data_IF_731652822288
#
_entry.id   IF_731652822288
#
_cell.length_a   1.000
_cell.length_b   1.000
_cell.length_c   1.000
_cell.angle_alpha   90.00
_cell.angle_beta   90.00
_cell.angle_gamma   90.00
#
_symmetry.space_group_name_H-M   'P 1'
#
loop_
_entity.id
_entity.type
_entity.pdbx_description
1 polymer ?
#
# COMPACT_ATOMS: atom_id res chain seq x y z
N UNK A 1 -4.62 7.57 0.72
CA UNK A 1 -4.94 7.24 1.85
C UNK A 1 -6.23 6.17 0.96
N UNK A 2 -7.54 7.06 0.98
CA UNK A 2 -8.49 6.15 0.79
C UNK A 2 -8.79 5.21 -0.64
N UNK A 3 -7.88 5.30 -1.43
CA UNK A 3 -8.08 4.51 -2.60
C UNK A 3 -7.07 3.47 -2.48
N UNK A 4 -6.02 3.55 -1.81
CA UNK A 4 -5.18 1.79 -1.32
C UNK A 4 -5.71 1.41 -0.72
N UNK A 5 -6.81 1.74 0.34
CA UNK A 5 -7.30 1.45 1.56
C UNK A 5 -8.73 0.37 0.51
N UNK A 6 -9.23 1.18 -0.36
CA UNK A 6 -10.71 0.81 -1.09
C UNK A 6 -9.94 -0.68 -1.92
N UNK A 7 -8.75 -0.68 -2.51
CA UNK A 7 -8.09 -1.46 -3.31
C UNK A 7 -7.58 -2.44 -2.56
N UNK A 8 -6.63 -2.40 -1.15
CA UNK A 8 -7.17 -3.14 0.03
C UNK A 8 -8.40 -4.18 0.15
N UNK A 9 -9.19 -3.65 0.47
CA UNK A 9 -10.01 -3.96 1.17
C UNK A 9 -11.07 -4.55 0.29
N UNK A 10 -11.41 -4.92 -1.23
CA UNK A 10 -12.25 -5.10 -1.84
C UNK A 10 -11.29 -6.62 -2.20
N UNK A 11 -10.01 -6.82 -2.08
CA UNK A 11 -9.55 -7.97 -2.07
C UNK A 11 -9.64 -8.93 -0.92
N UNK A 12 -9.40 -8.52 0.34
CA UNK A 12 -9.70 -9.05 1.44
C UNK A 12 -11.09 -9.06 1.84
N UNK A 13 -12.22 -8.92 1.33
CA UNK A 13 -13.60 -8.95 1.35
C UNK A 13 -13.16 -10.50 0.33
N UNK A 14 -13.02 -10.38 -0.34
CA UNK A 14 -13.11 -11.69 -1.85
C UNK A 14 -12.18 -12.44 -1.47
N UNK A 15 -11.56 -12.98 -0.47
CA UNK A 15 -10.57 -14.07 0.54
C UNK A 15 -11.09 -14.52 1.69
N UNK A 16 -11.50 -13.17 2.39
CA UNK A 16 -12.16 -13.87 3.45
C UNK A 16 -13.57 -14.72 3.35
N UNK A 17 -14.60 -14.32 2.06
CA UNK A 17 -15.89 -14.81 2.14
C UNK A 17 -15.69 -15.84 1.30
N UNK A 18 -14.20 -16.29 0.85
CA UNK A 18 -13.91 -17.63 0.25
C UNK A 18 -12.73 -18.24 1.47
N UNK A 19 -13.25 -18.18 2.55
CA UNK A 19 -13.30 -19.16 3.29
C UNK A 19 -11.52 -18.75 4.02
N UNK A 20 -10.94 -17.84 3.27
CA UNK A 20 -9.21 -17.93 3.80
C UNK A 20 -8.80 -17.26 4.96
N UNK A 21 -8.00 -17.75 5.52
CA UNK A 21 -7.66 -17.07 6.95
C UNK A 21 -5.96 -17.11 7.01
N UNK A 22 -5.76 -16.32 8.40
CA UNK A 22 -4.39 -16.05 8.86
C UNK A 22 -3.76 -15.66 6.72
N UNK A 23 -4.38 -14.54 6.87
CA UNK A 23 -3.79 -13.49 5.62
C UNK A 23 -3.79 -12.34 5.49
N UNK A 24 -2.70 -11.45 4.99
CA UNK A 24 -2.56 -10.04 5.13
C UNK A 24 -2.61 -9.50 3.43
N UNK A 25 -3.47 -8.42 3.18
CA UNK A 25 -3.73 -8.00 1.78
C UNK A 25 -2.47 -6.47 2.13
N UNK A 26 -1.83 -6.18 0.82
CA UNK A 26 -1.44 -4.76 0.94
C UNK A 26 -1.84 -4.10 -0.56
N UNK A 27 -2.54 -3.01 -0.22
CA UNK A 27 -3.03 -1.99 -1.48
C UNK A 27 -2.11 -1.04 -1.34
N UNK A 28 -1.74 -0.62 -2.11
CA UNK A 28 -1.20 0.78 -2.86
C UNK A 28 -1.79 1.86 -4.03
N UNK A 29 -1.40 3.08 -3.93
CA UNK A 29 -2.04 3.72 -5.19
C UNK A 29 -1.34 5.19 -5.20
N UNK A 30 -0.91 5.36 -6.40
CA UNK A 30 -0.18 6.63 -6.38
C UNK A 30 -0.54 7.47 -7.10
N UNK A 31 -0.48 9.00 -6.52
CA UNK A 31 -0.79 10.14 -7.25
C UNK A 31 0.16 11.28 -7.20
N UNK A 32 0.61 11.96 -8.53
CA UNK A 32 1.09 13.13 -9.11
C UNK A 32 0.39 14.68 -8.36
N UNK A 33 1.26 15.21 -7.94
CA UNK A 33 0.28 16.50 -7.80
C UNK A 33 1.52 17.51 -8.10
N UNK A 34 0.84 18.67 -8.96
CA UNK A 34 1.84 19.75 -9.22
C UNK A 34 1.41 21.11 -8.90
N UNK A 35 2.06 21.93 -8.51
CA UNK A 35 1.68 23.08 -7.67
C UNK A 35 2.22 24.41 -9.20
N UNK A 36 1.32 24.68 -9.59
CA UNK A 36 1.57 25.67 -10.01
C UNK A 36 1.62 27.14 -9.95
N UNK A 37 2.48 28.04 -10.71
CA UNK A 37 3.09 29.17 -10.01
C UNK A 37 1.75 30.17 -9.88
N UNK A 38 1.78 30.68 -8.76
CA UNK A 38 0.38 31.73 -8.56
C UNK A 38 -1.14 31.41 -8.19
N UNK A 39 -0.89 29.63 -8.50
CA UNK A 39 -2.28 29.06 -8.23
C UNK A 39 -1.95 27.92 -6.38
N UNK A 40 -3.31 28.70 -5.91
CA UNK A 40 -3.64 27.96 -4.29
C UNK A 40 -3.52 26.41 -4.51
N UNK A 41 -4.15 26.12 -4.97
CA UNK A 41 -4.28 24.49 -5.09
C UNK A 41 -3.59 23.82 -6.44
N UNK A 42 -3.12 22.88 -5.99
CA UNK A 42 -2.25 21.93 -6.62
C UNK A 42 -3.28 20.76 -7.54
N UNK A 43 -2.67 21.03 -8.83
CA UNK A 43 -3.60 20.02 -9.81
C UNK A 43 -3.21 18.66 -9.79
N UNK A 44 -3.74 17.87 -9.26
CA UNK A 44 -3.58 15.76 -9.29
C UNK A 44 -3.56 15.79 -10.96
N UNK A 45 -2.46 15.32 -11.25
CA UNK A 45 -2.31 14.78 -12.45
C UNK A 45 -2.27 12.82 -12.28
N UNK A 46 -3.22 12.37 -13.43
CA UNK A 46 -3.63 10.89 -12.94
C UNK A 46 -2.48 10.50 -14.63
N UNK A 47 -3.22 9.43 -14.70
CA UNK A 47 -2.85 8.88 -16.08
C UNK A 47 -3.15 9.42 -16.89
N UNK A 48 -2.55 9.80 -18.79
CA UNK A 48 -2.76 10.26 -19.53
C UNK A 48 -3.84 9.68 -20.22
N UNK A 49 -4.69 10.45 -20.81
CA UNK A 49 -5.80 10.06 -21.68
C UNK A 49 -5.52 9.58 -23.20
N UNK A 50 -4.30 9.25 -23.61
CA UNK A 50 -3.86 9.85 -24.76
C UNK A 50 -2.08 9.76 -24.59
N UNK A 51 -1.58 9.96 -25.98
CA UNK A 51 -0.09 10.32 -26.34
C UNK A 51 -0.39 12.01 -26.38
N UNK A 52 -1.25 12.81 -26.70
CA UNK A 52 -1.56 14.37 -26.94
C UNK A 52 -1.22 14.65 -25.21
N UNK A 53 -2.59 13.47 -24.27
CA UNK A 53 -2.36 14.24 -22.87
C UNK A 53 -0.78 14.40 -22.15
N UNK A 54 -0.01 12.90 -22.73
CA UNK A 54 1.08 12.58 -22.01
C UNK A 54 2.10 13.92 -22.41
N UNK A 55 1.85 14.27 -23.59
CA UNK A 55 3.11 15.56 -24.41
C UNK A 55 2.75 16.83 -23.73
N UNK A 56 1.52 16.94 -22.94
CA UNK A 56 1.18 17.98 -22.30
C UNK A 56 1.33 18.27 -20.92
N UNK A 57 1.46 16.84 -20.49
CA UNK A 57 1.74 16.84 -18.86
C UNK A 57 3.46 17.16 -18.63
N UNK A 58 4.15 16.18 -19.72
CA UNK A 58 5.27 15.97 -19.76
C UNK A 58 6.29 17.77 -19.59
N UNK A 59 5.90 18.15 -20.85
CA UNK A 59 5.68 19.86 -21.15
C UNK A 59 5.72 20.69 -19.92
N UNK A 60 4.29 20.62 -18.74
CA UNK A 60 3.98 21.19 -17.59
C UNK A 60 4.97 20.78 -16.53
N UNK A 61 5.41 19.52 -16.67
CA UNK A 61 6.29 18.86 -15.43
C UNK A 61 8.09 19.44 -15.71
N UNK A 62 7.98 19.36 -16.83
CA UNK A 62 9.98 19.75 -17.56
C UNK A 62 10.33 21.07 -16.86
N UNK A 63 11.64 20.89 -16.36
CA UNK A 63 12.03 21.46 -15.41
C UNK A 63 11.24 21.92 -14.19
N UNK A 64 10.59 21.39 -13.52
CA UNK A 64 10.00 21.85 -12.62
C UNK A 64 9.99 20.78 -11.43
N UNK A 65 9.81 21.33 -9.93
CA UNK A 65 9.33 19.96 -9.27
C UNK A 65 7.99 19.86 -9.21
N UNK A 66 7.28 18.69 -8.70
CA UNK A 66 6.46 17.76 -8.18
C UNK A 66 6.38 17.05 -7.05
N UNK A 67 5.53 16.67 -6.74
CA UNK A 67 4.90 16.32 -5.46
C UNK A 67 4.29 14.60 -6.08
N UNK A 68 4.93 13.49 -5.51
CA UNK A 68 4.55 12.59 -5.56
C UNK A 68 3.44 11.86 -4.39
N UNK A 69 2.56 11.55 -4.36
CA UNK A 69 2.34 10.92 -2.63
C UNK A 69 1.68 9.59 -3.34
N UNK A 70 2.15 8.82 -2.35
CA UNK A 70 1.84 6.82 -2.26
C UNK A 70 0.95 6.62 -1.16
N UNK A 71 -0.14 6.18 -1.46
CA UNK A 71 -0.88 5.58 -0.34
C UNK A 71 -0.35 4.08 -0.22
N UNK A 72 -0.35 3.75 1.11
CA UNK A 72 -0.28 1.96 1.23
C UNK A 72 -1.16 1.92 2.14
N UNK A 73 -1.85 0.64 1.96
CA UNK A 73 -3.24 0.37 3.41
C UNK A 73 -2.49 -1.30 3.63
N UNK A 74 -2.57 -1.74 4.58
CA UNK A 74 -2.87 -2.73 4.98
C UNK A 74 -3.50 -3.86 6.03
N UNK A 75 -4.37 -4.71 5.48
CA UNK A 75 -5.72 -5.24 6.08
C UNK A 75 -5.23 -7.15 6.27
N UNK A 76 -4.91 -7.30 7.42
CA UNK A 76 -4.39 -8.12 8.30
C UNK A 76 -5.47 -9.21 8.87
N UNK A 77 -5.65 -10.60 8.41
CA UNK A 77 -6.27 -11.59 9.32
C UNK A 77 -5.53 -12.25 10.27
N UNK A 78 -4.92 -11.86 10.85
CA UNK A 78 -4.02 -12.69 11.77
C UNK A 78 -4.84 -13.27 13.06
N UNK A 79 -4.60 -14.92 13.01
CA UNK A 79 -5.01 -15.14 13.93
C UNK A 79 -4.45 -14.73 15.37
N UNK A 80 -4.91 -14.22 16.20
CA UNK A 80 -4.35 -14.20 18.08
C UNK A 80 -4.27 -15.34 18.41
N UNK A 81 -2.72 -15.80 18.40
CA UNK A 81 -1.90 -16.51 19.52
C UNK A 81 -2.57 -16.31 20.89
N UNK A 82 -2.73 -15.25 20.99
CA UNK A 82 -2.74 -14.82 22.90
C UNK A 82 -3.81 -15.33 23.12
N UNK A 83 -5.16 -14.79 21.90
CA UNK A 83 -6.51 -15.26 21.96
C UNK A 83 -6.71 -16.68 22.12
N UNK A 84 -6.26 -17.22 21.49
CA UNK A 84 -6.02 -19.07 21.31
C UNK A 84 -5.51 -19.86 22.92
N UNK A 85 -4.66 -18.84 23.10
CA UNK A 85 -4.34 -19.08 24.48
C UNK A 85 -5.19 -19.15 26.17
N UNK A 86 -5.68 -17.71 25.92
CA UNK A 86 -6.31 -16.96 27.03
C UNK A 86 -8.08 -18.04 26.99
N UNK A 87 -8.59 -18.22 25.54
CA UNK A 87 -9.83 -18.84 25.36
C UNK A 87 -9.27 -20.46 25.91
N UNK A 88 -8.27 -21.65 26.08
CA UNK A 88 -8.14 -22.03 26.53
C UNK A 88 -7.64 -21.99 28.10
N UNK A 89 -7.59 -21.43 28.32
CA UNK A 89 -7.45 -20.86 29.85
C UNK A 89 -8.96 -20.88 30.92
N UNK A 90 -9.51 -19.81 30.07
CA UNK A 90 -10.72 -19.66 30.22
C UNK A 90 -11.86 -20.87 30.07
N UNK A 91 -11.09 -21.53 29.44
CA UNK A 91 -12.03 -23.13 29.45
C UNK A 91 -11.66 -23.89 30.57
N UNK A 92 -10.43 -24.20 30.91
CA UNK A 92 -10.09 -25.02 31.63
C UNK A 92 -10.27 -24.34 33.23
N UNK A 93 -10.75 -23.08 33.11
CA UNK A 93 -11.31 -22.39 35.09
C UNK A 93 -12.86 -22.77 34.58
N UNK A 94 -13.81 -22.58 33.68
CA UNK A 94 -14.61 -22.80 34.04
C UNK A 94 -15.30 -24.06 33.50
N UNK A 95 -14.68 -25.44 33.40
CA UNK A 95 -14.58 -26.73 33.37
C UNK A 95 -14.18 -26.90 34.92
N UNK A 96 -13.52 -26.70 35.81
CA UNK A 96 -12.96 -26.75 37.25
C UNK A 96 -14.19 -26.21 37.98
N UNK A 97 -15.00 -25.05 37.64
CA UNK A 97 -16.26 -24.57 38.43
C UNK A 97 -17.33 -25.44 38.39
N UNK A 98 -17.75 -26.12 37.27
CA UNK A 98 -18.96 -27.26 37.27
C UNK A 98 -19.09 -28.04 36.91
N UNK A 99 -17.90 -28.49 38.30
CA UNK A 99 -17.67 -30.27 38.80
C UNK A 99 -18.69 -30.09 39.58
N UNK A 100 -19.56 -29.04 40.23
CA UNK A 100 -20.26 -29.41 40.82
C UNK A 100 -21.77 -29.12 41.14
N UNK A 101 -22.06 -29.55 40.19
CA UNK A 101 -24.26 -29.52 40.20
C UNK A 101 -24.06 -30.36 39.09
N UNK A 102 -24.93 -31.61 38.91
CA UNK A 102 -25.59 -32.71 38.07
C UNK A 102 -26.43 -31.98 36.84
N UNK A 103 -26.62 -32.41 36.20
CA UNK A 103 -27.52 -32.07 34.94
C UNK A 103 -26.35 -32.67 33.39
N UNK A 104 -27.04 -33.37 32.79
CA UNK A 104 -26.32 -33.65 31.21
C UNK A 104 -26.68 -32.52 30.15
N UNK A 105 -26.02 -31.20 29.89
CA UNK A 105 -26.75 -30.41 28.83
C UNK A 105 -25.33 -30.53 28.55
N UNK A 106 -25.24 -30.51 26.59
CA UNK A 106 -24.80 -30.22 25.80
C UNK A 106 -24.34 -29.41 25.51
N UNK A 107 -23.50 -28.31 26.39
CA UNK A 107 -22.66 -27.32 26.04
C UNK A 107 -22.03 -26.98 24.26
N UNK A 108 -23.13 -26.63 23.81
CA UNK A 108 -22.08 -26.40 22.42
C UNK A 108 -21.38 -24.62 22.33
N UNK A 109 -20.40 -24.71 23.35
CA UNK A 109 -19.78 -23.45 23.01
C UNK A 109 -19.05 -22.99 21.97
N UNK A 110 -19.77 -22.31 21.13
CA UNK A 110 -19.40 -21.38 20.05
C UNK A 110 -18.26 -20.93 20.27
N UNK A 111 -17.50 -20.49 20.66
CA UNK A 111 -16.06 -19.89 20.99
C UNK A 111 -16.09 -18.89 19.61
N UNK A 112 -16.84 -17.76 19.45
CA UNK A 112 -17.04 -16.81 18.75
C UNK A 112 -15.74 -16.53 18.71
N UNK A 113 -14.75 -16.53 17.95
CA UNK A 113 -13.03 -15.72 17.93
C UNK A 113 -13.62 -14.84 17.19
N UNK A 114 -14.02 -13.57 17.47
CA UNK A 114 -14.02 -12.60 17.04
C UNK A 114 -12.64 -11.97 16.10
N UNK A 115 -12.55 -12.80 14.90
CA UNK A 115 -11.58 -12.36 14.15
C UNK A 115 -11.82 -11.12 14.03
N UNK A 116 -10.86 -9.91 14.37
CA UNK A 116 -10.58 -8.83 14.38
C UNK A 116 -9.69 -8.14 13.57
N UNK A 117 -9.87 -8.10 11.77
CA UNK A 117 -8.93 -7.92 11.19
C UNK A 117 -8.28 -6.31 11.82
N UNK A 118 -7.10 -6.25 11.68
CA UNK A 118 -6.12 -5.33 11.79
C UNK A 118 -5.94 -4.28 10.55
N UNK A 119 -6.04 -2.96 10.52
CA UNK A 119 -6.32 -2.20 9.07
C UNK A 119 -5.21 -1.11 9.89
N UNK A 120 -3.84 -0.78 8.84
CA UNK A 120 -3.39 0.07 9.05
C UNK A 120 -3.28 1.03 7.20
N UNK A 121 -3.39 2.40 7.59
CA UNK A 121 -3.09 3.14 6.30
C UNK A 121 -2.23 4.19 6.63
N UNK A 122 -1.41 4.44 5.67
CA UNK A 122 -0.21 5.81 5.83
C UNK A 122 0.00 6.06 4.24
N UNK A 123 0.58 6.96 4.19
CA UNK A 123 0.84 7.81 2.73
C UNK A 123 2.51 8.61 3.08
N UNK A 124 3.02 8.01 2.40
CA UNK A 124 4.28 8.87 1.59
C UNK A 124 4.35 9.47 0.93
N UNK A 125 4.72 10.67 0.88
CA UNK A 125 5.41 11.94 0.18
C UNK A 125 6.86 11.70 -0.38
N UNK A 126 6.93 12.03 -1.63
CA UNK A 126 8.53 12.60 -2.21
C UNK A 126 8.64 13.58 -3.04
N UNK A 127 9.01 14.62 -3.33
CA UNK A 127 9.54 15.01 -4.57
C UNK A 127 10.26 15.19 -5.54
N UNK A 128 9.93 15.24 -6.71
CA UNK A 128 10.86 14.49 -7.85
C UNK A 128 10.63 15.83 -8.93
N UNK A 129 11.97 16.15 -9.12
CA UNK A 129 12.16 17.20 -9.86
C UNK A 129 13.22 16.88 -11.17
N UNK A 130 12.70 17.14 -12.35
CA UNK A 130 13.38 16.88 -13.88
C UNK A 130 14.14 18.26 -14.45
N UNK A 131 14.83 17.34 -15.27
CA UNK A 131 15.50 18.34 -16.34
C UNK A 131 14.28 19.28 -16.91
N UNK A 132 15.30 20.15 -17.60
CA UNK A 132 14.79 20.78 -18.78
C UNK A 132 14.33 19.97 -20.14
N UNK A 133 13.34 19.41 -20.31
CA UNK A 133 13.12 18.74 -22.00
C UNK A 133 12.95 19.22 -22.89
N UNK A 134 12.81 19.00 -24.10
CA UNK A 134 13.10 19.42 -25.24
C UNK A 134 11.84 18.72 -25.83
N UNK A 135 11.02 19.01 -26.92
CA UNK A 135 9.83 18.61 -27.26
C UNK A 135 9.96 17.68 -27.94
N UNK A 136 11.32 17.30 -28.86
CA UNK A 136 11.62 16.28 -29.88
C UNK A 136 12.26 15.05 -28.22
N UNK A 137 12.60 15.69 -26.99
CA UNK A 137 12.93 14.74 -26.06
C UNK A 137 11.43 13.84 -25.69
N UNK A 138 10.23 15.01 -25.07
CA UNK A 138 9.14 14.37 -24.71
C UNK A 138 8.28 13.78 -26.12
N UNK A 139 8.70 13.52 -27.36
CA UNK A 139 7.77 13.11 -28.21
C UNK A 139 8.34 11.82 -28.54
N UNK A 140 9.77 11.83 -28.42
CA UNK A 140 11.06 10.60 -28.30
C UNK A 140 10.12 9.64 -27.36
N UNK A 141 9.97 10.10 -25.93
CA UNK A 141 9.54 9.44 -25.16
C UNK A 141 7.99 8.87 -25.03
N UNK A 142 7.46 9.41 -25.37
CA UNK A 142 5.71 9.01 -25.71
C UNK A 142 5.79 8.30 -26.58
N UNK A 143 5.93 8.35 -27.78
CA UNK A 143 6.46 7.06 -29.00
C UNK A 143 6.97 5.72 -28.01
N UNK A 144 7.49 5.98 -27.35
CA UNK A 144 7.71 4.75 -26.61
C UNK A 144 6.52 3.85 -26.34
N UNK A 145 5.32 4.52 -25.63
CA UNK A 145 4.46 4.34 -24.76
C UNK A 145 4.60 3.61 -23.43
N UNK A 146 5.96 4.05 -22.92
CA UNK A 146 5.90 3.96 -21.64
C UNK A 146 5.28 5.28 -21.08
N UNK A 147 5.24 6.07 -20.77
CA UNK A 147 3.82 7.19 -20.51
C UNK A 147 2.58 6.52 -20.00
N UNK A 148 1.99 5.97 -20.88
CA UNK A 148 0.48 5.90 -21.39
C UNK A 148 0.01 5.00 -19.99
N UNK A 149 0.47 3.98 -19.46
CA UNK A 149 -0.20 3.47 -18.18
C UNK A 149 0.23 3.94 -16.58
N UNK A 150 0.71 5.71 -16.66
CA UNK A 150 1.59 5.89 -15.39
C UNK A 150 1.15 7.09 -14.98
N UNK A 151 0.59 7.38 -13.75
CA UNK A 151 0.74 8.63 -13.10
C UNK A 151 1.79 9.54 -13.57
N UNK A 152 1.41 11.08 -14.06
CA UNK A 152 2.24 12.07 -14.26
C UNK A 152 2.84 11.86 -15.14
N UNK A 153 2.64 10.71 -16.58
CA UNK A 153 3.43 10.42 -17.55
C UNK A 153 4.56 10.08 -17.72
N UNK A 154 4.85 9.13 -16.57
CA UNK A 154 6.81 9.14 -16.30
C UNK A 154 6.87 7.80 -15.65
N UNK A 155 8.08 7.07 -16.06
CA UNK A 155 8.42 5.42 -15.36
C UNK A 155 9.70 6.10 -14.68
N UNK A 156 10.04 6.38 -13.27
CA UNK A 156 11.61 6.70 -12.75
C UNK A 156 12.58 5.16 -12.76
N UNK A 157 11.73 3.94 -12.90
CA UNK A 157 12.79 2.96 -13.02
C UNK A 157 12.84 2.34 -14.84
N UNK A 158 12.19 3.16 -15.91
CA UNK A 158 12.55 3.22 -17.16
C UNK A 158 13.57 4.48 -17.69
N UNK A 159 13.68 4.74 -19.21
CA UNK A 159 14.21 5.51 -19.66
C UNK A 159 13.93 6.96 -18.93
N UNK A 160 13.11 7.13 -18.75
CA UNK A 160 12.42 8.44 -18.30
C UNK A 160 13.54 9.04 -17.08
N UNK A 161 14.20 7.68 -16.09
CA UNK A 161 15.06 8.14 -15.41
C UNK A 161 16.59 8.95 -15.20
N UNK A 162 16.64 9.14 -16.81
CA UNK A 162 17.57 10.33 -17.20
C UNK A 162 17.27 10.99 -16.71
N UNK A 163 15.97 11.51 -17.02
CA UNK A 163 15.53 13.29 -17.50
C UNK A 163 14.99 13.50 -15.59
N UNK A 164 14.90 12.57 -14.30
CA UNK A 164 15.07 12.83 -13.05
C UNK A 164 16.60 13.89 -12.30
N UNK A 165 16.41 14.87 -11.97
CA UNK A 165 17.84 15.60 -11.67
C UNK A 165 17.32 15.74 -10.20
N UNK A 166 16.47 15.04 -9.55
CA UNK A 166 16.79 15.50 -8.16
C UNK A 166 15.52 14.74 -7.72
N UNK A 167 15.73 13.95 -6.48
CA UNK A 167 14.63 13.14 -5.53
C UNK A 167 14.95 13.88 -4.41
N UNK A 168 13.69 14.30 -3.37
CA UNK A 168 13.84 14.49 -1.67
C UNK A 168 12.55 13.37 -1.49
N UNK A 169 12.90 12.77 -0.75
CA UNK A 169 12.32 11.51 -0.04
C UNK A 169 12.38 10.24 -0.57
N UNK A 170 11.73 9.66 -0.19
CA UNK A 170 11.59 8.20 -0.72
C UNK A 170 11.61 7.45 -2.25
N UNK A 171 12.74 6.92 -2.98
CA UNK A 171 12.51 6.40 -4.05
C UNK A 171 11.18 5.73 -3.98
N UNK A 172 10.94 4.60 -3.45
CA UNK A 172 10.05 3.39 -3.28
C UNK A 172 8.76 4.34 -3.53
N UNK A 173 8.57 5.77 -2.75
CA UNK A 173 7.51 6.22 -2.75
C UNK A 173 7.15 6.50 -4.57
N UNK A 174 7.94 6.99 -5.23
CA UNK A 174 8.05 7.30 -6.69
C UNK A 174 7.46 6.04 -7.43
N UNK A 175 8.17 5.01 -7.52
CA UNK A 175 7.84 3.67 -7.96
C UNK A 175 6.41 3.29 -7.54
N UNK A 176 6.04 3.76 -6.25
CA UNK A 176 4.28 3.23 -5.96
C UNK A 176 4.44 2.16 -4.55
N UNK A 177 5.30 1.64 -3.94
CA UNK A 177 5.05 0.91 -2.86
C UNK A 177 6.26 1.81 -2.32
N UNK A 178 5.67 2.34 -1.01
CA UNK A 178 6.65 2.92 0.10
C UNK A 178 7.37 1.60 0.89
N UNK A 179 8.81 0.99 0.39
CA UNK A 179 8.75 -0.30 0.82
C UNK A 179 9.53 0.20 2.86
N UNK A 180 9.71 1.02 2.93
CA UNK A 180 10.57 1.57 4.49
C UNK A 180 8.67 2.12 5.32
N UNK A 181 7.66 2.29 4.65
CA UNK A 181 6.70 2.81 5.32
C UNK A 181 5.99 1.03 5.77
N UNK A 182 5.61 0.22 4.53
CA UNK A 182 5.55 -1.01 4.48
C UNK A 182 5.70 -1.59 5.38
N UNK A 183 7.27 -1.67 5.75
CA UNK A 183 7.96 -2.56 6.45
C UNK A 183 7.74 -1.92 7.79
N UNK A 184 7.71 -0.75 8.31
CA UNK A 184 7.15 -0.35 9.73
C UNK A 184 5.37 -0.64 9.92
N UNK A 185 4.67 -0.92 9.04
CA UNK A 185 3.11 -0.90 9.46
C UNK A 185 3.18 -2.53 9.19
N UNK A 186 3.65 -3.55 8.62
CA UNK A 186 4.45 -5.28 9.17
C UNK A 186 4.48 -5.15 10.40
N UNK A 187 5.66 -4.89 10.36
CA UNK A 187 6.10 -5.10 11.96
C UNK A 187 5.08 -4.55 12.78
N UNK A 188 4.50 -3.67 13.01
CA UNK A 188 3.68 -3.50 13.88
C UNK A 188 2.50 -4.34 13.91
N UNK A 189 1.94 -5.45 13.17
CA UNK A 189 1.61 -6.35 13.23
C UNK A 189 1.49 -7.09 13.02
N UNK A 190 3.34 -7.58 13.81
CA UNK A 190 4.15 -8.88 13.73
C UNK A 190 4.31 -9.78 12.85
N UNK A 191 4.14 -9.11 11.59
CA UNK A 191 4.51 -9.89 10.32
C UNK A 191 5.83 -9.33 10.15
N UNK A 192 6.46 -10.04 10.31
CA UNK A 192 8.15 -10.05 9.94
C UNK A 192 8.64 -10.66 8.83
N UNK A 193 9.65 -10.41 7.94
CA UNK A 193 10.41 -11.08 6.90
C UNK A 193 11.33 -11.39 7.62
N UNK A 194 10.76 -12.92 8.20
CA UNK A 194 11.99 -14.51 7.91
C UNK A 194 13.08 -14.59 6.98
N UNK A 195 13.73 -14.95 7.26
CA UNK A 195 14.85 -15.58 6.61
C UNK A 195 16.02 -14.41 6.11
N UNK A 196 16.20 -13.03 6.32
CA UNK A 196 16.92 -11.81 5.66
C UNK A 196 18.15 -11.80 6.07
N UNK A 197 18.34 -12.74 7.57
CA UNK A 197 19.43 -12.75 8.34
C UNK A 197 20.13 -14.58 8.41
N UNK A 198 19.38 -15.13 7.61
CA UNK A 198 19.92 -16.56 7.52
C UNK A 198 21.34 -16.49 6.89
N UNK A 199 22.27 -16.63 7.37
CA UNK A 199 23.80 -16.41 6.77
C UNK A 199 23.72 -17.79 5.71
N UNK A 200 24.00 -17.12 4.36
CA UNK A 200 24.02 -18.22 3.37
C UNK A 200 25.57 -18.97 3.69
N UNK A 201 25.66 -20.16 4.36
CA UNK A 201 26.80 -20.69 4.66
C UNK A 201 27.49 -21.30 3.70
#
# INVERSE_FOLDING_TARGET
>A
RALSFRKAKEVFDRLFAAGRRDFAVIGSDTVVAFQKEGETKPVIIGKPKDAEDAVRILSMLSGKTHRVFTGVSVIANIPDENAAAQCSIRKKEEIKTECSIRGKAEIQTECSIQEKAEIQTECSITEVTFETLSPDEITDYVNSGDPLDKAGSYGIQGPFGMFVREIRGNYFTVIGMPIPVLYKMLKKIGILPHGFYERIE
#
